data_IF_081706857720
#
_entry.id   IF_081706857720
#
_cell.length_a   1.000
_cell.length_b   1.000
_cell.length_c   1.000
_cell.angle_alpha   90.00
_cell.angle_beta   90.00
_cell.angle_gamma   90.00
#
_symmetry.space_group_name_H-M   'P 1'
#
loop_
_entity.id
_entity.type
_entity.pdbx_description
1 polymer ?
#
# COMPACT_ATOMS: atom_id res chain seq x y z
N UNK A 1 -21.53 4.67 0.12
CA UNK A 1 -20.70 3.82 0.76
C UNK A 1 -18.94 4.07 1.18
N UNK A 2 -19.04 3.95 2.21
CA UNK A 2 -17.34 4.74 2.12
C UNK A 2 -16.25 3.22 1.95
N UNK A 3 -15.76 3.36 0.88
CA UNK A 3 -14.81 2.49 0.47
C UNK A 3 -14.15 2.26 1.23
N UNK A 4 -13.72 1.35 1.92
CA UNK A 4 -12.30 1.09 3.21
C UNK A 4 -11.15 1.11 2.38
N UNK A 5 -10.07 2.04 3.08
CA UNK A 5 -8.99 2.17 2.46
C UNK A 5 -8.01 1.30 3.40
N UNK A 6 -7.09 0.65 2.78
CA UNK A 6 -5.83 -0.01 3.58
C UNK A 6 -4.71 0.45 3.07
N UNK A 7 -3.80 0.48 3.90
CA UNK A 7 -2.14 1.03 3.68
C UNK A 7 -1.26 -0.14 4.20
N UNK A 8 -0.84 -1.41 3.60
CA UNK A 8 -0.11 -2.53 4.07
C UNK A 8 1.32 -2.39 3.58
N UNK A 9 2.02 -2.37 4.95
CA UNK A 9 3.62 -1.82 4.45
C UNK A 9 3.96 -3.21 4.65
N UNK A 10 5.45 -3.19 3.93
CA UNK A 10 6.25 -4.42 3.62
C UNK A 10 5.44 -5.09 2.53
N UNK A 11 4.55 -4.73 1.72
CA UNK A 11 3.67 -5.15 0.90
C UNK A 11 4.89 -6.04 -0.37
N UNK A 12 6.13 -5.64 -0.17
CA UNK A 12 6.73 -5.98 -1.84
C UNK A 12 7.04 -7.52 -1.65
N UNK A 13 6.77 -8.75 -0.60
CA UNK A 13 6.64 -9.93 -0.35
C UNK A 13 6.37 -10.64 0.69
N UNK A 14 6.26 -11.43 0.96
CA UNK A 14 5.94 -12.92 2.28
C UNK A 14 4.31 -11.94 2.37
N UNK A 15 4.39 -11.74 3.85
CA UNK A 15 3.01 -11.92 4.63
C UNK A 15 2.42 -10.32 4.15
N UNK A 16 2.97 -9.54 4.14
CA UNK A 16 2.81 -8.17 3.59
C UNK A 16 1.19 -8.71 1.64
N UNK A 17 2.78 -8.85 1.26
CA UNK A 17 2.26 -9.15 -0.02
C UNK A 17 0.64 -10.12 -0.53
N UNK A 18 0.72 -11.47 0.57
CA UNK A 18 -0.05 -11.89 0.43
C UNK A 18 -1.32 -11.22 0.88
N UNK A 19 -1.23 -10.47 2.37
CA UNK A 19 -2.43 -9.53 2.61
C UNK A 19 -3.32 -8.66 1.97
N UNK A 20 -1.80 -7.92 1.01
CA UNK A 20 -2.39 -6.48 0.25
C UNK A 20 -3.16 -7.26 -0.87
N UNK A 21 -2.53 -8.59 -1.61
CA UNK A 21 -3.30 -9.08 -2.65
C UNK A 21 -5.18 -9.58 -2.24
N UNK A 22 -4.90 -9.99 -1.32
CA UNK A 22 -6.17 -10.82 -0.83
C UNK A 22 -7.47 -9.89 -0.21
N UNK A 23 -6.66 -8.49 0.60
CA UNK A 23 -7.14 -7.14 0.79
C UNK A 23 -8.27 -6.42 -0.95
N UNK A 24 -7.03 -6.55 -1.51
CA UNK A 24 -7.38 -5.91 -3.14
C UNK A 24 -8.82 -6.98 -3.86
N UNK A 25 -8.14 -8.27 -3.73
CA UNK A 25 -9.59 -9.51 -4.00
C UNK A 25 -11.02 -9.03 -3.16
N UNK A 26 -10.59 -8.95 -1.84
CA UNK A 26 -12.17 -8.58 -0.93
C UNK A 26 -12.83 -7.25 -1.79
N UNK A 27 -11.70 -5.88 -2.57
CA UNK A 27 -13.03 -4.87 -2.80
C UNK A 27 -12.29 -3.78 -1.77
N UNK A 28 -11.82 -3.83 -1.43
CA UNK A 28 -10.55 -2.45 -0.29
C UNK A 28 -9.90 -1.63 -1.46
N UNK A 29 -9.58 -0.24 -1.11
CA UNK A 29 -8.48 0.45 -2.08
C UNK A 29 -7.37 0.08 -0.94
N UNK A 30 -6.55 -0.60 -1.47
CA UNK A 30 -5.33 -1.00 -0.97
C UNK A 30 -3.94 -0.78 -1.88
N UNK A 31 -3.24 0.49 -1.02
CA UNK A 31 -2.31 1.06 -1.19
C UNK A 31 -1.27 0.31 -0.70
N UNK A 32 0.09 -0.22 -0.95
CA UNK A 32 0.93 -1.12 -0.80
C UNK A 32 2.66 -0.06 -0.68
N UNK A 33 3.08 -0.59 0.69
CA UNK A 33 4.06 0.57 0.46
C UNK A 33 5.27 -0.46 0.91
N UNK A 34 5.93 0.07 0.07
CA UNK A 34 7.79 -0.92 0.43
C UNK A 34 9.20 0.03 -0.16
N UNK A 35 9.99 0.23 0.24
CA UNK A 35 11.14 0.44 -0.37
C UNK A 35 11.07 0.02 -2.01
N UNK A 36 10.91 -1.28 -2.31
CA UNK A 36 11.03 -1.53 -3.82
C UNK A 36 9.13 -1.47 -4.68
N UNK A 37 9.14 -0.57 -4.48
CA UNK A 37 7.70 0.13 -5.00
C UNK A 37 7.41 -1.20 -6.79
N UNK A 38 8.31 -1.33 -6.95
CA UNK A 38 8.09 -1.68 -8.76
C UNK A 38 8.23 -3.17 -8.51
N UNK A 39 8.12 -4.29 -7.25
CA UNK A 39 7.88 -5.61 -6.83
C UNK A 39 6.11 -5.54 -6.18
N UNK A 40 5.57 -4.31 -5.98
CA UNK A 40 4.10 -4.15 -5.52
C UNK A 40 3.29 -3.49 -6.77
N UNK A 41 4.07 -2.93 -8.13
CA UNK A 41 3.30 -2.78 -8.86
C UNK A 41 3.04 -3.93 -9.82
N UNK A 42 3.46 -5.23 -9.23
CA UNK A 42 2.70 -6.43 -10.26
C UNK A 42 1.66 -6.93 -9.64
N UNK A 43 1.35 -6.43 -8.39
CA UNK A 43 0.40 -6.84 -8.18
C UNK A 43 -1.26 -6.11 -8.23
N UNK A 44 -2.15 -7.39 -8.82
CA UNK A 44 -3.48 -7.01 -9.05
C UNK A 44 -4.11 -6.29 -8.18
N UNK A 45 -4.89 -4.71 -8.40
CA UNK A 45 -5.28 -3.70 -7.46
C UNK A 45 -4.73 -3.60 -6.32
N UNK A 46 -3.74 -3.45 -5.76
CA UNK A 46 -2.91 -2.59 -5.40
C UNK A 46 -1.60 -1.25 -5.79
N UNK A 47 -2.40 -0.73 -5.05
CA UNK A 47 -1.28 0.69 -5.45
C UNK A 47 -0.06 1.09 -4.96
N UNK A 48 0.97 1.12 -5.73
CA UNK A 48 2.43 1.12 -5.00
C UNK A 48 2.49 2.50 -4.54
N UNK A 49 3.21 2.46 -3.47
CA UNK A 49 4.06 3.41 -2.85
C UNK A 49 4.95 2.88 -2.22
N UNK A 50 6.70 3.99 -3.00
CA UNK A 50 7.55 3.89 -2.44
C UNK A 50 8.04 4.28 -0.88
N UNK A 51 8.42 3.55 -0.10
CA UNK A 51 8.64 4.34 1.12
C UNK A 51 9.76 3.27 1.99
N UNK A 52 9.96 4.21 2.94
CA UNK A 52 10.92 3.13 3.81
C UNK A 52 10.42 3.56 5.13
N UNK A 53 10.03 2.67 5.88
CA UNK A 53 9.57 2.56 6.84
C UNK A 53 10.00 3.05 8.08
N UNK A 54 11.44 3.82 8.28
CA UNK A 54 12.38 3.87 8.67
C UNK A 54 12.48 5.44 9.22
N UNK A 55 11.89 6.05 7.62
CA UNK A 55 11.93 7.76 7.61
C UNK A 55 10.58 8.16 7.67
N UNK A 56 10.41 8.76 9.27
CA UNK A 56 9.26 9.15 9.41
C UNK A 56 8.39 10.62 8.72
N UNK A 57 9.48 11.15 7.87
CA UNK A 57 8.98 11.92 6.76
C UNK A 57 8.47 11.46 5.26
N UNK A 58 9.15 10.35 5.05
CA UNK A 58 8.11 9.33 3.65
C UNK A 58 6.90 8.88 4.50
N UNK A 59 6.83 8.16 5.49
CA UNK A 59 5.95 7.54 6.30
C UNK A 59 4.89 8.83 6.26
N UNK A 60 4.86 9.84 6.43
CA UNK A 60 4.00 11.14 6.51
C UNK A 60 3.49 11.57 5.58
N UNK A 61 4.61 11.75 4.38
CA UNK A 61 4.45 11.91 2.85
C UNK A 61 3.06 10.85 2.52
N UNK A 62 3.55 9.60 2.48
CA UNK A 62 2.34 8.30 1.77
C UNK A 62 0.77 8.38 2.55
N UNK A 63 1.02 8.66 3.72
CA UNK A 63 -0.19 8.71 4.59
C UNK A 63 -0.97 10.21 4.01
N UNK A 64 -0.01 11.07 4.12
CA UNK A 64 -1.04 12.23 3.59
C UNK A 64 -1.71 11.94 1.84
N UNK A 65 -0.68 11.61 1.29
CA UNK A 65 -0.80 11.33 -0.36
C UNK A 65 -2.01 10.17 -0.29
N UNK A 66 -2.31 9.40 0.50
CA UNK A 66 -3.41 8.52 0.36
C UNK A 66 -4.89 9.32 1.24
N UNK A 67 -5.01 10.47 1.83
CA UNK A 67 -5.76 11.07 2.46
C UNK A 67 -6.39 11.96 1.18
N UNK A 68 -4.92 12.78 0.61
CA UNK A 68 -5.42 13.59 -0.59
C UNK A 68 -6.13 12.94 -1.81
N UNK A 69 -5.96 11.66 -1.68
CA UNK A 69 -6.92 10.60 -2.84
C UNK A 69 -8.12 10.18 -2.48
N UNK A 70 -8.52 10.26 -1.50
CA UNK A 70 -9.75 9.99 -1.09
C UNK A 70 -11.06 11.18 -1.05
#
# INVERSE_FOLDING_TARGET
MSDRVVLVTGASSGIGEATATRLAGAGFTVYGAARRADRIAQLPGVIPIEMDITDDAQVSAAVQRIIDEQ
#
